data_IF_635566578203
#
_entry.id   IF_635566578203
#
_cell.length_a   1.000
_cell.length_b   1.000
_cell.length_c   1.000
_cell.angle_alpha   90.00
_cell.angle_beta   90.00
_cell.angle_gamma   90.00
#
_symmetry.space_group_name_H-M   'P 1'
#
loop_
_entity.id
_entity.type
_entity.pdbx_description
1 polymer ?
#
# COMPACT_ATOMS: atom_id res chain seq x y z
N UNK A 1 10.10 -19.15 -9.69
CA UNK A 1 9.83 -17.70 -9.61
C UNK A 1 8.63 -17.39 -9.66
N UNK A 2 8.30 -16.97 -8.61
CA UNK A 2 6.83 -16.71 -8.18
C UNK A 2 6.19 -15.24 -8.68
N UNK A 3 5.42 -15.24 -9.48
CA UNK A 3 4.91 -13.69 -10.05
C UNK A 3 3.53 -12.86 -8.90
N UNK A 4 3.99 -13.20 -7.74
CA UNK A 4 2.74 -12.64 -6.72
C UNK A 4 2.50 -11.16 -6.93
N UNK A 5 3.89 -10.55 -7.34
CA UNK A 5 3.35 -9.27 -7.22
C UNK A 5 3.14 -8.85 -8.48
N UNK A 6 3.20 -9.62 -9.87
CA UNK A 6 3.14 -9.07 -11.08
C UNK A 6 2.06 -8.61 -11.17
N UNK A 7 1.90 -7.26 -12.05
CA UNK A 7 0.50 -6.05 -12.17
C UNK A 7 1.03 -5.46 -11.06
N UNK A 8 1.42 -5.84 -9.91
CA UNK A 8 1.57 -5.02 -8.59
C UNK A 8 2.85 -4.59 -8.23
N UNK A 9 3.61 -4.54 -9.00
CA UNK A 9 5.17 -4.14 -8.19
C UNK A 9 5.22 -2.49 -8.22
N UNK A 10 4.41 -1.25 -8.66
CA UNK A 10 4.38 -0.27 -8.78
C UNK A 10 3.48 0.34 -8.25
N UNK A 11 2.76 -0.40 -7.43
CA UNK A 11 2.04 0.17 -6.08
C UNK A 11 3.31 0.16 -4.66
N UNK A 12 4.40 -0.34 -4.76
CA UNK A 12 5.44 -0.74 -3.56
C UNK A 12 6.36 0.13 -4.24
N UNK A 13 6.74 1.41 -2.92
CA UNK A 13 7.85 2.96 -3.47
C UNK A 13 8.68 2.93 -1.55
N UNK A 14 9.29 3.43 -2.16
CA UNK A 14 10.47 3.73 -0.79
C UNK A 14 9.86 4.91 -0.13
N UNK A 15 10.08 5.05 0.87
CA UNK A 15 9.89 6.22 2.18
C UNK A 15 10.24 7.58 1.27
N UNK A 16 11.07 7.29 0.31
CA UNK A 16 12.30 8.57 -0.08
C UNK A 16 11.33 9.60 -0.85
N UNK A 17 10.53 9.06 -1.79
CA UNK A 17 10.05 10.15 -2.73
C UNK A 17 9.32 10.77 -1.79
N UNK A 18 8.43 11.78 -2.62
CA UNK A 18 8.03 13.26 -2.32
C UNK A 18 6.45 13.36 -2.59
N UNK A 19 5.61 14.22 -2.00
CA UNK A 19 4.35 14.20 -2.00
C UNK A 19 3.71 14.22 -3.91
N UNK A 20 4.18 14.72 -4.41
CA UNK A 20 4.33 14.79 -5.94
C UNK A 20 4.49 13.55 -6.46
N UNK A 21 5.63 13.19 -6.55
CA UNK A 21 6.20 11.79 -6.86
C UNK A 21 4.99 10.75 -6.09
N UNK A 22 4.56 10.61 -5.05
CA UNK A 22 3.36 9.70 -4.57
C UNK A 22 2.46 10.28 -5.26
N UNK A 23 1.75 11.37 -5.52
CA UNK A 23 0.02 11.42 -6.34
C UNK A 23 0.84 10.95 -7.54
N UNK A 24 1.78 11.25 -8.11
CA UNK A 24 1.95 11.36 -9.87
C UNK A 24 1.52 8.98 -9.77
N UNK A 25 2.28 8.61 -8.80
CA UNK A 25 2.39 7.05 -8.73
C UNK A 25 0.72 6.85 -8.81
N UNK A 26 -0.05 7.10 -7.98
CA UNK A 26 -1.16 7.17 -7.47
C UNK A 26 -2.13 7.26 -8.73
N UNK A 27 -1.68 8.17 -9.76
CA UNK A 27 -2.61 8.43 -11.06
C UNK A 27 -2.07 7.45 -12.12
N UNK A 28 -0.85 7.20 -12.12
CA UNK A 28 -0.32 6.07 -13.01
C UNK A 28 -0.58 4.89 -12.95
N UNK A 29 -1.32 4.32 -11.60
CA UNK A 29 -1.65 3.14 -11.35
C UNK A 29 -2.64 3.07 -11.18
N UNK A 30 -3.49 4.12 -11.23
CA UNK A 30 -5.10 3.83 -10.96
C UNK A 30 -5.58 3.57 -9.61
N UNK A 31 -4.55 3.25 -9.08
CA UNK A 31 -4.76 2.71 -7.54
C UNK A 31 -5.08 3.95 -6.34
N UNK A 32 -5.84 3.51 -5.45
CA UNK A 32 -6.00 4.56 -4.58
C UNK A 32 -5.19 4.59 -3.06
N UNK A 33 -4.05 3.45 -3.38
CA UNK A 33 -3.29 3.89 -2.39
C UNK A 33 -1.79 2.89 -2.76
N UNK A 34 -0.87 3.67 -1.95
CA UNK A 34 0.45 2.81 -2.36
C UNK A 34 1.10 2.46 -0.93
N UNK A 35 2.14 1.44 -0.95
CA UNK A 35 2.54 0.57 -0.31
C UNK A 35 3.97 1.04 -0.05
N UNK A 36 4.14 1.34 1.33
CA UNK A 36 5.99 1.85 1.73
C UNK A 36 6.77 0.86 2.11
N UNK A 37 7.42 0.81 1.20
CA UNK A 37 8.59 -0.33 1.75
C UNK A 37 9.96 -0.06 2.05
N UNK A 38 10.94 -0.75 2.76
CA UNK A 38 12.24 -0.11 3.09
C UNK A 38 13.14 -0.93 1.82
N UNK A 39 14.59 -0.66 1.47
CA UNK A 39 15.08 -1.08 0.92
C UNK A 39 15.09 -2.79 0.63
N UNK A 40 14.86 -3.49 1.52
CA UNK A 40 14.92 -5.14 1.48
C UNK A 40 13.04 -5.22 1.16
N UNK A 41 12.30 -4.48 0.92
CA UNK A 41 10.90 -4.57 0.46
C UNK A 41 10.16 -5.38 1.96
N UNK A 42 11.05 -4.85 2.95
CA UNK A 42 9.86 -4.89 4.24
C UNK A 42 8.51 -3.91 4.43
N UNK A 43 7.31 -4.01 4.99
CA UNK A 43 6.10 -3.38 4.69
C UNK A 43 6.77 -2.62 6.10
N UNK A 44 6.77 -1.06 5.70
CA UNK A 44 6.98 0.06 6.52
C UNK A 44 5.51 0.95 6.75
N UNK A 45 4.57 0.84 5.93
CA UNK A 45 3.27 1.11 5.81
C UNK A 45 2.31 0.96 4.34
N UNK A 46 1.66 2.52 4.32
CA UNK A 46 0.78 2.62 3.94
C UNK A 46 0.63 3.92 3.38
N UNK A 47 0.32 4.25 2.03
CA UNK A 47 -0.26 5.93 2.25
C UNK A 47 -1.56 6.09 1.06
N UNK A 48 -2.64 6.38 1.68
CA UNK A 48 -3.90 6.18 0.77
C UNK A 48 -4.03 8.05 -0.36
N UNK A 49 -4.66 7.41 -0.55
CA UNK A 49 -5.25 8.79 -1.82
C UNK A 49 -5.75 10.08 -0.76
N UNK A 50 -6.49 9.49 -0.23
CA UNK A 50 -7.10 10.44 0.63
C UNK A 50 -6.43 11.16 1.53
N UNK A 51 -5.16 10.01 2.10
CA UNK A 51 -4.34 10.96 3.52
C UNK A 51 -3.17 11.74 2.42
N UNK A 52 -2.94 11.42 1.42
CA UNK A 52 -1.78 11.99 0.75
C UNK A 52 -2.61 13.86 0.11
N UNK A 53 -4.17 13.89 -0.10
CA UNK A 53 -4.50 14.77 -0.58
C UNK A 53 -4.09 15.88 0.88
N UNK A 54 -4.88 15.16 1.78
CA UNK A 54 -4.67 15.96 3.04
C UNK A 54 -3.19 16.59 3.79
N UNK A 55 -2.31 15.70 3.63
CA UNK A 55 -1.18 16.10 3.45
C UNK A 55 -0.66 17.27 2.49
N UNK A 56 -1.16 17.15 1.22
CA UNK A 56 -0.65 18.05 0.42
C UNK A 56 -1.52 19.36 0.58
N UNK A 57 -2.36 19.12 1.34
CA UNK A 57 -3.21 20.45 1.46
C UNK A 57 -2.79 20.96 3.22
N UNK A 58 -2.69 20.35 4.05
CA UNK A 58 -1.41 20.83 5.33
C UNK A 58 -0.27 21.04 5.39
N UNK A 59 0.28 20.32 4.42
CA UNK A 59 1.66 20.67 4.42
C UNK A 59 2.43 21.85 3.54
N UNK A 60 1.42 21.91 2.44
CA UNK A 60 1.82 22.62 1.54
C UNK A 60 3.22 22.49 1.03
N UNK A 61 4.07 21.26 0.44
CA UNK A 61 5.16 21.43 -0.07
C UNK A 61 4.93 20.43 -0.82
N UNK A 62 5.05 20.18 -2.03
CA UNK A 62 5.09 19.18 -3.34
C UNK A 62 6.27 18.35 -2.92
N UNK A 63 7.43 19.08 -2.60
CA UNK A 63 8.82 18.41 -2.90
C UNK A 63 9.08 17.51 -1.10
N UNK A 64 8.35 17.31 -0.61
CA UNK A 64 8.60 16.95 1.06
C UNK A 64 8.56 15.77 1.02
N UNK A 65 9.39 14.67 1.32
CA UNK A 65 9.45 13.54 1.47
C UNK A 65 8.62 12.58 2.20
N UNK A 66 7.87 11.47 1.60
CA UNK A 66 7.04 11.35 2.51
C UNK A 66 6.88 10.50 4.11
N UNK A 67 8.42 10.33 3.88
CA UNK A 67 8.94 9.73 5.25
C UNK A 67 8.05 9.90 6.21
N UNK A 68 8.42 9.31 7.10
CA UNK A 68 7.19 9.51 8.33
C UNK A 68 5.77 10.13 8.29
N UNK A 69 5.35 10.07 7.20
CA UNK A 69 3.45 10.57 7.00
C UNK A 69 3.21 9.89 6.75
N UNK A 70 3.18 8.54 6.06
CA UNK A 70 2.29 7.21 5.83
C UNK A 70 1.72 7.08 6.54
N UNK A 71 1.01 5.91 6.41
CA UNK A 71 0.20 5.13 7.56
C UNK A 71 0.94 4.24 8.38
N UNK A 72 1.77 4.10 9.59
CA UNK A 72 2.86 3.34 9.97
C UNK A 72 2.20 1.81 10.60
N UNK A 73 0.90 1.45 10.48
CA UNK A 73 0.11 0.61 11.53
C UNK A 73 -1.14 0.19 10.80
N UNK A 74 -1.08 -0.06 9.20
CA UNK A 74 -1.37 -0.89 7.66
C UNK A 74 -2.13 -2.07 8.53
N UNK A 75 -3.45 -2.56 8.03
CA UNK A 75 -3.80 -3.55 8.14
C UNK A 75 -2.80 -4.67 7.02
N UNK A 76 -2.42 -5.71 7.12
CA UNK A 76 -2.09 -6.26 6.78
C UNK A 76 -2.12 -7.85 7.19
N UNK A 77 -1.81 -8.98 6.15
CA UNK A 77 -1.63 -10.39 6.59
C UNK A 77 -0.36 -10.92 6.48
N UNK A 78 -0.39 -12.47 7.00
CA UNK A 78 1.09 -12.97 6.41
C UNK A 78 0.50 -13.81 5.52
N UNK A 79 1.27 -14.65 4.29
CA UNK A 79 0.83 -15.32 3.58
C UNK A 79 0.65 -16.89 4.38
N UNK A 80 -0.48 -17.90 4.01
CA UNK A 80 -0.35 -18.89 4.71
C UNK A 80 -1.36 -18.77 5.83
N UNK A 81 -1.20 -18.02 6.10
CA UNK A 81 -2.41 -17.39 7.71
C UNK A 81 -2.93 -16.82 7.75
N UNK A 82 -3.58 -16.96 6.58
CA UNK A 82 -5.01 -16.18 6.81
C UNK A 82 -6.52 -16.77 5.92
N UNK A 83 -7.34 -16.57 5.95
CA UNK A 83 -9.02 -17.21 5.08
C UNK A 83 -9.00 -16.53 4.19
N UNK A 84 -9.00 -16.33 2.72
CA UNK A 84 -9.41 -15.06 1.87
C UNK A 84 -10.45 -14.80 2.07
N UNK A 85 -11.67 -15.52 2.42
CA UNK A 85 -12.89 -15.00 2.31
C UNK A 85 -13.22 -14.45 3.18
N UNK A 86 -12.62 -14.88 4.64
CA UNK A 86 -12.78 -14.20 5.49
C UNK A 86 -12.40 -12.39 5.56
N UNK A 87 -11.09 -12.42 4.65
CA UNK A 87 -10.11 -11.01 4.22
C UNK A 87 -11.04 -10.26 3.38
N UNK A 88 -11.55 -10.85 2.50
CA UNK A 88 -12.69 -10.34 1.79
C UNK A 88 -13.32 -9.83 2.02
N UNK A 89 -14.23 -9.94 3.26
CA UNK A 89 -15.18 -9.88 4.23
C UNK A 89 -15.00 -8.23 4.54
N UNK A 90 -14.23 -8.64 5.44
CA UNK A 90 -12.97 -7.39 6.48
C UNK A 90 -12.47 -6.47 5.42
N UNK A 91 -12.14 -6.54 4.44
CA UNK A 91 -12.21 -5.35 2.78
C UNK A 91 -13.28 -4.32 2.66
N UNK A 92 -14.47 -5.62 2.65
CA UNK A 92 -15.62 -4.59 2.04
C UNK A 92 -15.88 -3.82 3.37
N UNK A 93 -15.99 -4.53 4.53
CA UNK A 93 -16.84 -4.33 5.81
C UNK A 93 -16.07 -2.29 6.28
N UNK A 94 -14.67 -2.99 6.11
CA UNK A 94 -13.74 -1.61 6.86
C UNK A 94 -13.65 -0.38 5.41
N UNK A 95 -13.50 -1.26 3.82
CA UNK A 95 -13.45 -0.27 2.63
C UNK A 95 -11.61 -0.54 2.69
N UNK A 96 -11.05 -1.23 3.18
CA UNK A 96 -9.67 -0.94 2.83
C UNK A 96 -9.05 -1.42 1.00
N UNK A 97 -8.81 0.15 0.67
CA UNK A 97 -8.03 -0.04 -0.37
C UNK A 97 -7.62 -1.67 -1.15
N UNK A 98 -6.89 -1.85 -0.32
CA UNK A 98 -5.44 -3.12 -0.05
C UNK A 98 -5.37 -3.42 0.90
N UNK A 99 -4.63 -4.62 0.92
CA UNK A 99 -3.78 -5.46 2.05
C UNK A 99 -3.04 -5.88 1.70
N UNK A 100 -1.46 -5.74 2.22
CA UNK A 100 -0.33 -5.89 1.84
C UNK A 100 -0.14 -7.76 2.41
N UNK A 101 0.33 -8.62 1.73
CA UNK A 101 0.63 -9.93 2.42
C UNK A 101 1.91 -10.17 2.44
N UNK A 102 2.59 -10.49 3.67
CA UNK A 102 3.89 -10.59 4.21
C UNK A 102 4.29 -11.58 4.02
N UNK A 103 5.65 -11.98 3.79
CA UNK A 103 6.46 -13.04 4.11
C UNK A 103 6.78 -13.35 5.64
N UNK A 104 7.22 -14.45 6.23
CA UNK A 104 8.19 -14.32 7.49
C UNK A 104 9.36 -13.25 7.49
N UNK A 105 9.98 -12.67 7.06
CA UNK A 105 10.71 -11.56 6.90
C UNK A 105 9.85 -10.39 6.74
N UNK A 106 8.63 -10.30 6.84
CA UNK A 106 7.63 -8.81 6.49
C UNK A 106 8.04 -8.66 4.93
N UNK A 107 8.36 -9.38 4.12
CA UNK A 107 8.72 -8.62 3.08
C UNK A 107 7.44 -8.58 2.52
N UNK A 108 6.72 -7.82 1.56
CA UNK A 108 5.89 -7.48 0.64
C UNK A 108 5.81 -8.98 -0.45
N UNK A 109 5.27 -9.61 -0.57
CA UNK A 109 5.28 -11.08 -1.17
C UNK A 109 3.69 -10.81 -2.37
N UNK A 110 2.70 -10.46 -1.87
CA UNK A 110 1.40 -10.20 -2.39
C UNK A 110 0.81 -9.01 -2.20
N UNK A 111 -0.21 -8.82 -2.51
CA UNK A 111 -1.12 -7.68 -2.21
C UNK A 111 -2.55 -7.69 -2.54
N UNK A 112 -3.51 -7.75 -1.82
CA UNK A 112 -4.83 -8.12 -1.97
C UNK A 112 -5.63 -6.60 -2.29
N UNK A 113 -6.00 -6.49 -3.31
CA UNK A 113 -6.74 -5.01 -3.78
C UNK A 113 -8.25 -5.13 -3.11
N UNK A 114 -8.87 -3.95 -3.34
CA UNK A 114 -10.49 -3.82 -3.24
C UNK A 114 -11.24 -4.65 -4.57
N UNK A 115 -10.82 -4.27 -5.20
CA UNK A 115 -11.27 -5.53 -6.69
C UNK A 115 -11.42 -6.69 -6.31
N UNK A 116 -10.15 -6.97 -5.73
CA UNK A 116 -9.96 -8.66 -6.01
C UNK A 116 -10.73 -9.39 -4.45
N UNK A 117 -11.61 -8.41 -3.69
CA UNK A 117 -12.62 -8.92 -2.87
C UNK A 117 -14.02 -8.88 -3.21
N UNK A 118 -14.17 -8.55 -4.54
CA UNK A 118 -15.54 -8.66 -4.97
C UNK A 118 -15.64 -9.88 -5.87
N UNK A 119 -14.53 -10.37 -6.38
CA UNK A 119 -14.08 -11.96 -7.43
C UNK A 119 -14.17 -12.82 -6.71
#
# INVERSE_FOLDING_TARGET
MNNLLSGKRNLLTSPKISLLQALMLLKKTGKKCIIVVDKKKQLLGTLTDGDLRSLIITKKNLNQSINKLYNSKPRYVFENRFNINELRKEIIKNRYELVPVLNKSKKVVDVITWDQAFK
#
